data_IF_371715515999
#
_entry.id   IF_371715515999
#
_cell.length_a   1.000
_cell.length_b   1.000
_cell.length_c   1.000
_cell.angle_alpha   90.00
_cell.angle_beta   90.00
_cell.angle_gamma   90.00
#
_symmetry.space_group_name_H-M   'P 1'
#
loop_
_entity.id
_entity.type
_entity.pdbx_description
1 polymer ?
#
# COMPACT_ATOMS: atom_id res chain seq x y z
N UNK A 1 12.29 -6.65 -7.91
CA UNK A 1 13.04 -6.38 -6.24
C UNK A 1 12.47 -4.89 -5.63
N UNK A 2 12.66 -4.89 -4.60
CA UNK A 2 12.52 -3.82 -3.92
C UNK A 2 13.37 -2.70 -4.22
N UNK A 3 13.24 -1.52 -3.94
CA UNK A 3 13.98 -0.37 -5.30
C UNK A 3 13.34 0.92 -4.24
N UNK A 4 14.55 1.18 -3.38
CA UNK A 4 14.48 2.92 -2.36
C UNK A 4 15.09 3.89 -3.22
N UNK A 5 14.43 4.89 -4.27
CA UNK A 5 14.82 5.95 -4.42
C UNK A 5 15.20 7.12 -3.04
N UNK A 6 16.40 7.72 -2.87
CA UNK A 6 17.23 8.34 -1.47
C UNK A 6 15.92 9.54 -1.49
N UNK A 7 14.67 9.76 -2.86
CA UNK A 7 14.09 11.59 -2.62
C UNK A 7 12.58 10.84 -2.11
N UNK A 8 12.54 9.56 -1.95
CA UNK A 8 11.10 9.24 -1.75
C UNK A 8 11.35 8.42 -0.34
N UNK A 9 10.21 8.74 0.49
CA UNK A 9 10.12 8.78 1.96
C UNK A 9 9.68 6.75 1.67
N UNK A 10 9.68 6.18 0.80
CA UNK A 10 9.22 4.65 0.64
C UNK A 10 10.07 4.04 0.05
N UNK A 11 9.78 2.79 -0.01
CA UNK A 11 10.68 1.80 -0.61
C UNK A 11 9.32 1.23 -1.51
N UNK A 12 9.61 1.04 -3.19
CA UNK A 12 8.77 0.22 -3.62
C UNK A 12 9.08 -1.29 -4.03
N UNK A 13 7.71 -1.54 -4.29
CA UNK A 13 7.48 -3.43 -3.84
C UNK A 13 7.13 -3.72 -5.03
N UNK A 14 8.02 -4.65 -5.70
CA UNK A 14 6.49 -5.62 -7.07
C UNK A 14 5.35 -6.35 -5.99
N UNK A 15 4.81 -6.77 -7.19
CA UNK A 15 3.10 -7.70 -6.05
C UNK A 15 3.90 -9.30 -5.61
N UNK A 16 4.73 -9.29 -6.59
CA UNK A 16 5.06 -10.56 -6.09
C UNK A 16 6.20 -10.51 -4.35
N UNK A 17 6.99 -9.46 -4.05
CA UNK A 17 7.49 -9.52 -3.44
C UNK A 17 6.30 -8.67 -1.67
N UNK A 18 5.41 -8.22 -2.45
CA UNK A 18 4.20 -7.82 -1.38
C UNK A 18 3.58 -9.17 -0.69
N UNK A 19 3.40 -9.91 -1.65
CA UNK A 19 2.65 -10.96 -1.35
C UNK A 19 3.63 -12.24 -0.83
N UNK A 20 4.96 -11.82 -0.50
CA UNK A 20 5.97 -12.65 0.16
C UNK A 20 6.06 -12.07 1.66
N UNK A 21 5.82 -10.74 1.73
CA UNK A 21 5.89 -9.91 3.08
C UNK A 21 4.46 -9.97 3.53
N UNK A 22 3.34 -10.44 3.26
CA UNK A 22 2.21 -10.59 3.61
C UNK A 22 2.22 -11.95 4.35
N UNK A 23 2.61 -12.96 3.51
CA UNK A 23 2.93 -14.86 3.70
C UNK A 23 3.73 -14.66 4.96
N UNK A 24 4.98 -13.71 5.07
CA UNK A 24 5.93 -13.50 6.63
C UNK A 24 5.23 -13.14 7.80
N UNK A 25 4.10 -12.45 7.10
CA UNK A 25 3.30 -11.19 8.29
C UNK A 25 3.88 -10.12 8.77
N UNK A 26 3.16 -9.59 9.97
CA UNK A 26 3.78 -8.37 10.80
C UNK A 26 3.31 -7.12 9.96
N UNK A 27 2.37 -6.99 8.67
CA UNK A 27 2.53 -5.94 7.61
C UNK A 27 1.38 -5.36 7.73
N UNK A 28 0.86 -4.17 7.24
CA UNK A 28 0.01 -3.55 7.63
C UNK A 28 -0.51 -2.95 6.31
N UNK A 29 -1.47 -3.95 5.33
CA UNK A 29 -1.77 -2.86 3.67
C UNK A 29 -3.13 -2.17 3.82
N UNK A 30 -2.59 -0.94 3.18
CA UNK A 30 -3.64 -0.18 3.24
C UNK A 30 -4.18 0.16 1.59
N UNK A 31 -5.23 -0.21 1.50
CA UNK A 31 -5.81 0.11 -0.18
C UNK A 31 -6.30 1.60 -0.19
N UNK A 32 -5.76 2.69 -0.90
CA UNK A 32 -6.04 4.22 -0.80
C UNK A 32 -7.47 4.47 -1.67
N UNK A 33 -8.07 3.74 -2.58
CA UNK A 33 -8.35 4.23 -3.88
C UNK A 33 -10.09 4.58 -3.41
N UNK A 34 -11.07 4.80 -4.33
CA UNK A 34 -11.97 4.58 -4.32
C UNK A 34 -12.90 3.70 -3.35
N UNK A 35 -13.83 4.25 -3.35
CA UNK A 35 -14.80 2.56 -2.50
C UNK A 35 -15.40 1.92 -3.52
N UNK A 36 -15.77 2.18 -4.49
CA UNK A 36 -16.27 1.05 -5.96
C UNK A 36 -15.48 0.97 -5.97
N UNK A 37 -14.12 1.08 -6.15
CA UNK A 37 -12.74 0.22 -7.06
C UNK A 37 -12.39 -0.40 -5.63
N UNK A 38 -12.24 -0.48 -4.40
CA UNK A 38 -12.36 -1.32 -3.22
C UNK A 38 -13.01 -2.21 -3.40
N UNK A 39 -14.52 -2.71 -3.61
CA UNK A 39 -15.20 -3.31 -3.60
C UNK A 39 -15.47 -4.46 -4.76
N UNK A 40 -14.54 -3.80 -5.81
CA UNK A 40 -14.47 -4.76 -7.27
C UNK A 40 -13.56 -5.72 -7.17
N UNK A 41 -12.48 -5.75 -6.10
CA UNK A 41 -11.87 -6.49 -6.05
C UNK A 41 -10.56 -5.70 -5.63
N UNK A 42 -9.36 -6.39 -4.49
CA UNK A 42 -8.77 -5.88 -3.62
C UNK A 42 -7.11 -6.55 -3.24
N UNK A 43 -6.69 -6.28 -2.60
CA UNK A 43 -5.55 -7.31 -2.36
C UNK A 43 -6.03 -7.58 -1.07
N UNK A 44 -6.19 -9.24 -1.03
CA UNK A 44 -6.81 -9.91 0.21
C UNK A 44 -5.85 -9.36 1.85
N UNK A 45 -6.59 -8.87 2.79
CA UNK A 45 -6.77 -7.92 3.68
C UNK A 45 -6.41 -6.85 3.79
N UNK A 46 -6.11 -5.86 2.49
CA UNK A 46 -5.74 -5.02 2.77
C UNK A 46 -7.27 -4.29 3.54
N UNK A 47 -6.73 -2.97 4.30
CA UNK A 47 -7.60 -2.04 5.04
C UNK A 47 -7.99 -1.10 3.79
N UNK A 48 -8.89 -0.69 3.84
CA UNK A 48 -9.72 0.29 2.92
C UNK A 48 -9.17 1.98 3.74
N UNK A 49 -8.28 2.59 3.55
CA UNK A 49 -8.44 3.88 3.21
C UNK A 49 -8.25 5.25 2.69
N UNK A 50 -9.00 5.72 2.37
CA UNK A 50 -9.10 6.45 0.81
C UNK A 50 -8.33 7.18 0.86
N UNK A 51 -7.18 8.21 -0.12
CA UNK A 51 -6.22 8.71 0.19
C UNK A 51 -6.57 10.06 0.59
N UNK A 52 -7.59 10.76 0.24
CA UNK A 52 -7.41 11.92 0.78
C UNK A 52 -8.36 11.96 2.18
N UNK A 53 -8.37 10.73 2.81
CA UNK A 53 -8.50 10.56 4.69
C UNK A 53 -7.15 10.04 5.08
N UNK A 54 -6.33 9.90 4.51
CA UNK A 54 -5.13 9.33 4.85
C UNK A 54 -4.86 10.02 6.08
N UNK A 55 -4.40 11.62 6.25
CA UNK A 55 -3.92 12.30 6.97
C UNK A 55 -4.83 12.46 8.55
N UNK A 56 -6.39 12.25 8.60
CA UNK A 56 -7.03 12.35 9.20
C UNK A 56 -7.28 11.37 9.88
N UNK A 57 -6.84 9.86 9.29
CA UNK A 57 -6.76 8.65 9.95
C UNK A 57 -5.52 8.16 10.23
N UNK A 58 -4.16 9.19 10.48
CA UNK A 58 -2.93 8.35 10.45
C UNK A 58 -2.80 7.83 11.93
N UNK A 59 -3.77 8.04 12.70
CA UNK A 59 -3.88 7.16 14.07
C UNK A 59 -3.96 5.44 13.75
N UNK A 60 -4.89 5.16 12.35
CA UNK A 60 -4.92 3.68 12.36
C UNK A 60 -3.68 3.23 11.55
N UNK A 61 -2.63 4.04 11.10
CA UNK A 61 -1.19 3.22 10.71
C UNK A 61 -0.66 2.72 11.97
N UNK A 62 -0.10 1.65 11.88
CA UNK A 62 0.69 1.13 12.79
C UNK A 62 2.31 1.79 12.80
N UNK A 63 2.93 1.96 13.71
CA UNK A 63 4.49 2.47 14.43
C UNK A 63 4.64 0.87 14.41
N UNK A 64 4.64 0.00 14.37
CA UNK A 64 5.21 -1.47 14.70
C UNK A 64 5.47 -2.32 13.36
N UNK A 65 5.00 -1.88 12.62
CA UNK A 65 4.76 -2.85 11.47
C UNK A 65 5.14 -1.71 10.20
N UNK A 66 5.84 -2.89 9.07
CA UNK A 66 6.17 -2.53 7.57
C UNK A 66 4.65 -1.92 7.03
N UNK A 67 4.08 -0.53 6.54
CA UNK A 67 3.17 -0.18 6.06
C UNK A 67 3.50 -0.18 4.66
N UNK A 68 1.83 -1.11 3.88
CA UNK A 68 2.32 -1.07 2.22
C UNK A 68 0.98 -0.55 2.26
N UNK A 69 1.03 0.58 1.15
CA UNK A 69 0.12 1.01 0.48
C UNK A 69 0.26 0.59 -1.17
N UNK A 70 -1.51 0.97 -1.50
CA UNK A 70 -1.42 0.21 -3.04
C UNK A 70 -3.14 0.85 -2.92
N UNK A 71 -2.45 1.32 -4.70
CA UNK A 71 -4.01 1.81 -5.33
C UNK A 71 -4.02 1.42 -6.53
N UNK A 72 -4.52 1.84 -7.62
CA UNK A 72 -4.71 1.31 -8.88
C UNK A 72 -3.43 1.03 -9.69
N UNK A 73 -2.40 1.88 -10.08
CA UNK A 73 -1.66 1.67 -10.79
C UNK A 73 -0.38 2.82 -9.87
N UNK A 74 0.00 2.72 -8.71
CA UNK A 74 1.02 3.26 -7.97
C UNK A 74 1.00 4.93 -7.57
N UNK A 75 0.39 6.09 -7.89
CA UNK A 75 0.74 7.04 -7.78
C UNK A 75 -0.29 7.88 -6.44
N UNK A 76 -1.39 7.42 -5.91
CA UNK A 76 -2.24 7.50 -5.06
C UNK A 76 -1.70 7.30 -3.86
N UNK A 77 -1.13 6.23 -3.72
CA UNK A 77 -0.54 5.36 -3.06
C UNK A 77 1.10 5.75 -2.84
N UNK A 78 1.43 6.66 -3.62
CA UNK A 78 2.67 7.06 -3.30
C UNK A 78 2.66 8.25 -2.21
N UNK A 79 1.25 8.94 -2.82
CA UNK A 79 1.23 9.98 -1.87
C UNK A 79 0.91 9.79 -1.01
N UNK A 80 -0.05 8.74 -0.37
CA UNK A 80 -0.36 8.34 0.84
C UNK A 80 0.63 8.08 1.88
N UNK A 81 2.26 7.42 0.99
CA UNK A 81 3.25 7.64 1.66
C UNK A 81 3.82 8.34 2.35
N UNK A 82 3.81 9.45 1.36
CA UNK A 82 4.09 11.20 1.48
C UNK A 82 3.58 11.65 2.77
N UNK A 83 1.77 11.54 2.85
CA UNK A 83 0.77 11.54 3.65
C UNK A 83 1.70 11.05 5.21
N UNK A 84 2.25 9.71 4.98
CA UNK A 84 2.47 8.88 6.52
C UNK A 84 3.61 9.18 6.54
N UNK A 85 4.68 9.59 5.68
CA UNK A 85 5.73 9.84 6.18
C UNK A 85 5.88 11.49 7.15
N UNK A 86 4.88 12.17 6.40
CA UNK A 86 4.81 13.51 6.98
C UNK A 86 4.28 13.17 8.60
N UNK A 87 3.16 11.72 9.05
CA UNK A 87 3.26 12.17 10.33
C UNK A 87 4.22 11.30 10.97
N UNK A 88 5.24 11.16 10.47
CA UNK A 88 6.19 10.48 11.26
C UNK A 88 6.70 8.78 11.46
N UNK A 89 5.92 8.27 10.43
CA UNK A 89 5.98 6.85 10.24
C UNK A 89 7.12 6.73 9.00
N UNK A 90 7.88 5.79 9.41
CA UNK A 90 9.41 5.55 8.66
C UNK A 90 9.08 3.96 7.73
N UNK A 91 8.21 3.07 8.22
CA UNK A 91 8.24 1.90 7.55
C UNK A 91 7.57 1.73 6.41
N UNK A 92 7.34 2.53 5.40
CA UNK A 92 6.46 2.80 4.22
C UNK A 92 6.96 2.71 2.94
N UNK A 93 6.24 1.42 2.38
CA UNK A 93 6.09 0.79 1.35
C UNK A 93 4.79 0.56 -0.12
N UNK A 94 5.30 1.38 -0.81
CA UNK A 94 4.56 1.18 -2.10
C UNK A 94 4.38 0.24 -3.31
N UNK A 95 3.36 -0.73 -3.65
CA UNK A 95 3.06 -1.54 -4.62
C UNK A 95 3.03 -1.06 -5.76
N UNK A 96 4.22 -1.27 -6.33
CA UNK A 96 4.78 -0.61 -7.93
C UNK A 96 3.79 -1.00 -8.71
N UNK A 97 3.04 -0.37 -9.87
CA UNK A 97 2.09 -1.13 -10.58
C UNK A 97 0.47 -1.20 -10.47
N UNK A 98 0.48 -1.37 -8.50
CA UNK A 98 -0.71 -1.19 -8.02
C UNK A 98 -1.70 -2.49 -8.28
N UNK A 99 -2.78 -2.42 -7.81
CA UNK A 99 -3.67 -3.78 -8.00
C UNK A 99 -3.79 -4.02 -9.57
N UNK A 100 -3.46 -3.17 -10.58
CA UNK A 100 -3.26 -3.35 -11.69
C UNK A 100 -1.87 -4.68 -11.78
N UNK A 101 -1.16 -4.09 -11.45
CA UNK A 101 0.07 -5.58 -11.84
C UNK A 101 -0.27 -6.76 -10.69
N UNK A 102 -0.93 -6.19 -9.76
CA UNK A 102 -0.89 -7.37 -9.11
C UNK A 102 -1.87 -8.50 -9.78
N UNK A 103 -2.97 -8.13 -9.99
CA UNK A 103 -3.60 -8.76 -10.82
C UNK A 103 -2.60 -9.62 -12.23
N UNK A 104 -2.33 -8.74 -13.23
CA UNK A 104 -1.64 -8.86 -13.95
C UNK A 104 -0.25 -9.93 -13.92
N UNK A 105 -0.02 -10.01 -12.58
CA UNK A 105 1.10 -10.87 -12.29
C UNK A 105 0.30 -12.79 -11.47
N UNK A 106 -0.96 -12.51 -11.60
CA UNK A 106 -1.92 -13.62 -11.44
C UNK A 106 -1.95 -13.99 -9.93
N UNK A 107 -1.88 -12.83 -9.20
CA UNK A 107 -2.39 -12.79 -7.77
C UNK A 107 -3.82 -12.80 -7.55
N UNK A 108 -3.89 -12.95 -6.40
CA UNK A 108 -6.05 -13.14 -6.15
C UNK A 108 -6.01 -11.84 -5.56
N UNK A 109 -6.97 -11.89 -5.75
CA UNK A 109 -8.25 -10.74 -5.23
C UNK A 109 -9.21 -10.70 -4.14
N UNK A 110 -9.68 -10.25 -3.28
CA UNK A 110 -10.93 -11.00 -2.74
C UNK A 110 -12.07 -9.23 -2.81
N UNK A 111 -13.17 -9.79 -2.56
CA UNK A 111 -14.34 -8.30 -2.72
C UNK A 111 -14.92 -8.43 -1.42
#
# INVERSE_FOLDING_TARGET
>A
MAHKDPREPFTRLSPTEVRRMMENGGVQVIDVREDWEYQNGHVPGAEHIPVNTVSARRNELSRDRDIIFVCSVGQRSALACEMAAAAGLTRLYNVEGGTEAWIKEGHAVEK
#
